data_IF_400400356208
#
_entry.id   IF_400400356208
#
_cell.length_a   1.000
_cell.length_b   1.000
_cell.length_c   1.000
_cell.angle_alpha   90.00
_cell.angle_beta   90.00
_cell.angle_gamma   90.00
#
_symmetry.space_group_name_H-M   'P 1'
#
loop_
_entity.id
_entity.type
_entity.pdbx_description
1 polymer ?
#
# COMPACT_ATOMS: atom_id res chain seq x y z
N UNK A 1 26.25 -68.25 -27.27
CA UNK A 1 25.94 -66.78 -27.30
C UNK A 1 25.75 -66.50 -26.81
N UNK A 2 25.67 -65.12 -25.70
CA UNK A 2 24.87 -64.54 -24.87
C UNK A 2 25.28 -63.15 -24.96
N UNK A 3 23.96 -62.54 -25.94
CA UNK A 3 23.88 -61.07 -25.78
C UNK A 3 23.48 -60.17 -24.77
N UNK A 4 23.96 -59.82 -24.04
CA UNK A 4 23.99 -58.56 -22.56
C UNK A 4 23.46 -57.64 -23.11
N UNK A 5 22.46 -57.21 -23.39
CA UNK A 5 21.38 -56.09 -23.20
C UNK A 5 21.17 -55.11 -22.14
N UNK A 6 22.53 -54.55 -21.69
CA UNK A 6 22.55 -53.32 -20.59
C UNK A 6 21.20 -52.19 -20.86
N UNK A 7 20.08 -52.56 -20.33
CA UNK A 7 19.10 -51.59 -20.23
C UNK A 7 19.53 -50.48 -19.32
N UNK A 8 19.78 -49.62 -19.82
CA UNK A 8 20.51 -48.26 -19.29
C UNK A 8 18.90 -47.31 -19.05
N UNK A 9 18.86 -47.80 -17.90
CA UNK A 9 17.63 -46.82 -17.33
C UNK A 9 18.17 -45.15 -16.80
N UNK A 10 17.53 -44.41 -17.73
CA UNK A 10 17.90 -42.63 -17.60
C UNK A 10 16.77 -42.36 -16.46
N UNK A 11 17.26 -42.27 -15.44
CA UNK A 11 16.36 -41.16 -14.77
C UNK A 11 16.15 -39.66 -14.93
N UNK A 12 15.25 -39.54 -15.75
CA UNK A 12 15.06 -37.83 -16.04
C UNK A 12 14.29 -37.70 -14.73
N UNK A 13 15.69 -36.98 -14.05
CA UNK A 13 15.04 -36.15 -12.72
C UNK A 13 14.23 -34.97 -13.49
N UNK A 14 12.94 -34.61 -13.24
CA UNK A 14 12.31 -33.84 -13.57
C UNK A 14 12.45 -32.67 -12.07
N UNK A 15 13.07 -31.58 -12.15
CA UNK A 15 12.88 -30.87 -11.35
C UNK A 15 11.93 -29.69 -11.21
N UNK A 16 11.13 -30.12 -10.80
CA UNK A 16 9.70 -29.05 -10.85
C UNK A 16 10.38 -28.07 -9.98
N UNK A 17 10.95 -26.49 -10.18
CA UNK A 17 11.11 -25.38 -10.10
C UNK A 17 9.64 -24.87 -9.43
N UNK A 18 9.51 -24.98 -8.13
CA UNK A 18 7.84 -24.12 -7.59
C UNK A 18 8.76 -23.03 -7.74
N UNK A 19 8.50 -22.13 -8.54
CA UNK A 19 8.38 -20.61 -8.76
C UNK A 19 7.36 -20.19 -6.96
N UNK A 20 8.35 -19.99 -6.23
CA UNK A 20 7.40 -19.60 -5.32
C UNK A 20 7.03 -17.69 -5.67
N UNK A 21 5.76 -17.61 -6.19
CA UNK A 21 5.79 -16.38 -6.51
C UNK A 21 5.67 -15.72 -4.78
N UNK A 22 6.22 -15.23 -4.58
CA UNK A 22 5.60 -14.71 -3.40
C UNK A 22 5.15 -12.86 -4.05
N UNK A 23 3.97 -13.09 -4.14
CA UNK A 23 3.07 -11.99 -4.02
C UNK A 23 3.47 -11.08 -2.69
N UNK A 24 3.76 -10.02 -2.45
CA UNK A 24 4.57 -9.42 -1.57
C UNK A 24 3.38 -8.51 -1.36
N UNK A 25 2.84 -9.20 -0.30
CA UNK A 25 1.03 -7.92 -0.41
C UNK A 25 1.46 -6.29 -0.01
N UNK A 26 0.99 -5.79 -0.09
CA UNK A 26 1.03 -4.15 -0.50
C UNK A 26 1.12 -3.73 1.09
N UNK A 27 2.50 -2.86 1.35
CA UNK A 27 2.14 -2.54 2.41
C UNK A 27 0.07 -1.82 2.74
N UNK A 28 0.31 -1.48 4.45
CA UNK A 28 -0.76 -0.76 4.67
C UNK A 28 -0.43 0.38 5.00
N UNK A 29 -1.49 1.89 5.79
CA UNK A 29 -1.09 3.36 5.44
C UNK A 29 0.18 3.53 6.75
N UNK A 30 0.47 2.62 7.09
CA UNK A 30 1.12 2.15 8.84
C UNK A 30 2.71 2.50 8.39
N UNK A 31 2.84 0.67 7.53
CA UNK A 31 3.87 0.49 6.97
C UNK A 31 4.24 1.26 5.78
N UNK A 32 3.82 1.86 5.05
CA UNK A 32 3.83 2.65 3.57
C UNK A 32 4.72 4.01 4.02
N UNK A 33 5.70 4.83 3.41
CA UNK A 33 6.41 5.68 3.87
C UNK A 33 6.59 6.69 2.47
N UNK A 34 7.57 7.31 2.65
CA UNK A 34 7.99 8.19 1.41
C UNK A 34 9.63 8.63 1.39
N UNK A 35 10.11 7.41 0.26
CA UNK A 35 11.37 7.94 0.35
C UNK A 35 12.50 6.84 2.32
N UNK A 36 11.69 6.48 2.43
CA UNK A 36 11.95 5.57 3.35
C UNK A 36 11.97 6.48 5.01
N UNK A 37 10.81 7.20 4.79
CA UNK A 37 10.33 8.10 6.42
C UNK A 37 9.17 7.55 5.95
N UNK A 38 8.35 7.67 7.45
CA UNK A 38 7.42 7.41 8.14
C UNK A 38 6.55 8.43 7.33
N UNK A 39 5.10 8.85 7.15
CA UNK A 39 4.44 9.52 6.67
C UNK A 39 3.16 9.39 7.97
N UNK A 40 2.96 8.27 8.38
CA UNK A 40 1.94 8.02 9.10
C UNK A 40 2.67 7.82 10.82
N UNK A 41 1.68 8.15 11.58
CA UNK A 41 1.70 7.60 13.19
C UNK A 41 0.48 7.23 13.50
N UNK A 42 0.82 6.21 14.95
CA UNK A 42 -0.39 6.05 15.47
C UNK A 42 -0.87 6.75 16.42
N UNK A 43 -2.07 7.64 16.23
CA UNK A 43 -2.89 8.32 17.68
C UNK A 43 -3.67 7.26 18.45
N UNK A 44 -4.25 6.27 17.79
CA UNK A 44 -4.87 5.30 18.64
C UNK A 44 -5.20 3.91 18.62
N UNK A 45 -5.15 3.03 19.50
CA UNK A 45 -4.97 1.57 18.72
C UNK A 45 -5.36 1.10 19.74
N UNK A 46 -6.66 0.57 20.08
CA UNK A 46 -7.74 -0.38 20.75
C UNK A 46 -8.08 -1.40 19.99
N UNK A 47 -8.89 -2.75 20.55
CA UNK A 47 -9.48 -3.61 19.96
C UNK A 47 -10.70 -3.12 18.95
N UNK A 48 -11.32 -2.03 18.99
CA UNK A 48 -12.24 -1.54 18.09
C UNK A 48 -11.85 -0.49 16.92
N UNK A 49 -10.58 -0.19 17.14
CA UNK A 49 -10.42 0.52 16.01
C UNK A 49 -8.89 1.42 16.39
N UNK A 50 -8.11 1.49 15.01
CA UNK A 50 -6.95 2.21 14.55
C UNK A 50 -6.77 3.62 14.04
N UNK A 51 -6.48 4.41 14.57
CA UNK A 51 -6.33 5.98 14.33
C UNK A 51 -5.06 5.96 13.86
N UNK A 52 -4.82 7.08 12.93
CA UNK A 52 -3.58 7.03 12.25
C UNK A 52 -3.93 8.89 11.76
N UNK A 53 -2.16 9.42 12.27
CA UNK A 53 -2.38 10.48 11.78
C UNK A 53 -1.11 10.61 10.61
N UNK A 54 -1.47 11.13 9.60
CA UNK A 54 -0.69 11.40 8.41
C UNK A 54 -0.58 12.37 7.92
N UNK A 55 1.12 13.14 8.16
CA UNK A 55 1.31 14.17 7.47
C UNK A 55 2.23 14.55 6.32
N UNK A 56 1.74 15.48 5.21
CA UNK A 56 2.51 15.45 3.78
C UNK A 56 2.73 16.96 3.68
N UNK A 57 3.86 17.59 4.53
CA UNK A 57 4.75 18.38 3.91
C UNK A 57 4.40 18.68 2.33
N UNK A 58 4.46 19.54 1.61
CA UNK A 58 4.97 19.82 0.88
C UNK A 58 5.78 19.11 -0.06
N UNK A 59 5.43 18.59 -1.35
CA UNK A 59 6.45 17.24 -2.26
C UNK A 59 6.44 15.91 -1.30
N UNK A 60 6.05 15.46 -0.24
CA UNK A 60 6.03 14.51 -0.05
C UNK A 60 4.86 13.79 0.24
N UNK A 61 5.00 12.73 -0.42
CA UNK A 61 4.10 11.93 -0.57
C UNK A 61 3.96 10.41 0.33
N UNK A 62 2.66 9.31 -0.27
CA UNK A 62 2.63 8.47 0.30
C UNK A 62 3.03 7.09 -0.51
N UNK A 63 4.40 5.93 -0.51
CA UNK A 63 4.43 5.20 -1.66
C UNK A 63 3.12 4.11 -1.61
N UNK A 64 2.85 3.63 -2.70
CA UNK A 64 2.12 2.17 -3.32
C UNK A 64 1.27 1.60 -2.07
N UNK A 65 0.11 2.00 -1.50
CA UNK A 65 -0.27 1.14 -0.41
C UNK A 65 -1.74 0.92 -0.55
N UNK A 66 -2.40 0.05 0.18
CA UNK A 66 -3.70 -0.26 -0.20
C UNK A 66 -3.90 0.15 1.65
N UNK A 67 -5.44 0.25 1.52
CA UNK A 67 -6.24 0.71 3.02
C UNK A 67 -7.56 -0.24 3.05
N UNK A 68 -7.50 -0.99 4.58
CA UNK A 68 -8.84 -1.21 4.56
C UNK A 68 -10.07 -0.35 4.93
N UNK A 69 -11.40 -0.86 4.84
CA UNK A 69 -12.39 -0.06 5.38
C UNK A 69 -11.94 1.30 6.24
N UNK A 70 -12.02 2.23 6.24
CA UNK A 70 -11.60 3.62 6.48
C UNK A 70 -12.62 5.03 6.46
N UNK A 71 -12.27 5.51 7.80
CA UNK A 71 -13.46 6.95 7.39
C UNK A 71 -11.92 7.98 7.59
N UNK A 72 -11.97 8.84 6.43
CA UNK A 72 -10.81 10.31 6.74
C UNK A 72 -11.42 11.18 7.21
N UNK A 73 -10.75 12.36 7.62
CA UNK A 73 -11.07 13.85 7.95
C UNK A 73 -9.55 14.35 7.60
N UNK A 74 -9.85 15.42 6.60
CA UNK A 74 -8.52 16.40 6.94
C UNK A 74 -8.50 17.50 7.74
N UNK A 75 -7.43 17.47 8.50
CA UNK A 75 -6.99 18.65 9.40
C UNK A 75 -6.54 19.78 8.97
N UNK A 76 -6.13 19.43 7.86
CA UNK A 76 -5.17 20.66 7.10
C UNK A 76 -5.29 19.52 5.46
N UNK A 77 -5.68 20.66 4.62
CA UNK A 77 -5.70 20.39 3.27
C UNK A 77 -4.51 20.65 2.62
N UNK A 78 -4.76 20.24 1.66
CA UNK A 78 -3.45 20.79 0.02
C UNK A 78 -4.36 20.13 -0.99
N UNK A 79 -3.45 20.53 -2.13
CA UNK A 79 -3.63 19.45 -3.03
C UNK A 79 -2.85 18.28 -3.59
N UNK A 80 -3.27 17.41 -4.09
CA UNK A 80 -2.99 16.07 -4.26
C UNK A 80 -2.66 15.51 -5.73
N UNK A 81 -1.71 14.69 -6.00
CA UNK A 81 -1.69 14.02 -6.84
C UNK A 81 -1.88 12.66 -6.55
N UNK A 82 -3.21 12.33 -7.32
CA UNK A 82 -3.70 10.79 -6.75
C UNK A 82 -3.55 9.22 -7.75
N UNK A 83 -2.67 8.53 -7.25
CA UNK A 83 -2.51 7.31 -8.56
C UNK A 83 -3.35 6.37 -8.25
N UNK A 84 -4.01 5.51 -8.81
CA UNK A 84 -4.88 4.68 -8.52
C UNK A 84 -5.48 3.71 -9.95
N UNK A 85 -5.89 2.62 -9.53
CA UNK A 85 -6.25 1.53 -10.65
C UNK A 85 -7.16 2.60 -11.53
N UNK A 86 -7.49 3.54 -11.43
CA UNK A 86 -8.67 4.18 -12.36
C UNK A 86 -7.15 5.68 -13.30
N UNK A 87 -6.27 5.44 -12.85
CA UNK A 87 -5.70 6.18 -13.39
C UNK A 87 -4.95 7.37 -12.43
N UNK A 88 -3.91 8.38 -12.92
CA UNK A 88 -3.79 9.65 -12.59
C UNK A 88 -4.13 11.17 -12.45
N UNK A 89 -4.68 11.50 -11.20
CA UNK A 89 -5.37 12.90 -11.00
C UNK A 89 -4.47 13.70 -10.18
N UNK A 90 -5.02 14.49 -10.10
CA UNK A 90 -4.83 16.18 -9.28
C UNK A 90 -5.90 16.49 -8.63
N UNK A 91 -6.21 16.45 -7.79
CA UNK A 91 -7.21 17.57 -6.82
C UNK A 91 -7.09 17.65 -5.42
N UNK A 92 -7.71 18.56 -5.21
CA UNK A 92 -7.73 20.07 -4.39
C UNK A 92 -8.44 19.27 -2.98
N UNK A 93 -7.80 18.88 -1.75
CA UNK A 93 -8.43 19.08 -0.50
C UNK A 93 -8.46 19.58 0.16
N UNK A 94 -9.24 20.11 0.56
CA UNK A 94 -9.89 21.47 1.30
C UNK A 94 -9.71 20.98 2.56
N UNK A 95 -9.50 21.60 3.95
CA UNK A 95 -9.89 21.54 5.16
C UNK A 95 -10.85 21.70 5.89
N UNK A 96 -11.42 20.26 6.64
CA UNK A 96 -12.70 19.33 7.26
C UNK A 96 -13.46 19.11 5.92
N UNK A 97 -12.78 17.98 4.95
CA UNK A 97 -12.92 17.35 4.27
C UNK A 97 -13.06 16.03 5.01
N UNK A 98 -14.22 15.67 4.82
CA UNK A 98 -14.82 14.36 5.42
C UNK A 98 -14.69 13.11 3.73
N UNK A 99 -14.75 11.66 4.23
CA UNK A 99 -14.67 11.22 3.48
C UNK A 99 -14.48 9.34 4.20
N UNK A 100 -15.35 8.56 3.40
CA UNK A 100 -14.87 6.92 3.64
C UNK A 100 -15.26 6.47 2.48
N UNK A 101 -14.40 5.02 2.76
CA UNK A 101 -13.87 4.21 2.05
C UNK A 101 -14.25 2.55 2.20
N UNK A 102 -14.75 1.72 1.34
CA UNK A 102 -14.72 0.81 2.18
C UNK A 102 -13.45 -0.19 2.30
N UNK A 103 -12.78 0.54 1.07
CA UNK A 103 -11.47 0.01 1.06
C UNK A 103 -11.12 0.33 -0.02
N UNK A 104 -9.55 0.46 -0.04
CA UNK A 104 -8.67 0.74 -1.28
C UNK A 104 -7.22 -0.08 -1.61
N UNK A 105 -7.65 -0.89 -2.91
CA UNK A 105 -6.90 -2.48 -3.60
C UNK A 105 -5.28 -1.32 -3.62
N UNK A 106 -4.97 -0.15 -4.16
CA UNK A 106 -4.25 0.36 -3.99
C UNK A 106 -4.30 1.96 -4.30
N UNK A 107 -3.77 3.01 -3.89
CA UNK A 107 -3.15 4.32 -4.16
C UNK A 107 -1.65 4.66 -3.66
N UNK A 108 -1.33 5.34 -4.54
CA UNK A 108 0.06 6.46 -4.33
C UNK A 108 -0.46 7.57 -4.26
N UNK A 109 -0.16 8.63 -3.43
CA UNK A 109 -0.05 10.03 -3.31
C UNK A 109 0.83 11.09 -2.78
N UNK A 110 0.99 11.87 -3.26
CA UNK A 110 1.90 12.99 -3.39
C UNK A 110 1.34 14.64 -3.04
N UNK A 111 1.59 15.20 -1.93
CA UNK A 111 1.33 16.35 -1.79
C UNK A 111 2.14 17.43 -2.81
N UNK A 112 1.13 18.05 -4.08
CA UNK A 112 1.90 18.89 -4.95
C UNK A 112 1.19 20.41 -4.73
N UNK A 113 0.85 20.75 -3.40
CA UNK A 113 0.38 22.04 -3.27
C UNK A 113 2.00 22.54 -2.23
N UNK A 114 1.10 23.75 -1.93
CA UNK A 114 2.37 24.70 -1.50
C UNK A 114 2.06 24.61 0.17
N UNK A 115 1.11 23.65 0.66
CA UNK A 115 0.85 23.88 2.01
C UNK A 115 1.01 22.12 2.88
N UNK A 116 1.42 22.51 4.24
CA UNK A 116 1.69 20.82 4.52
C UNK A 116 -0.21 20.29 4.47
N UNK A 117 -0.57 19.39 4.17
CA UNK A 117 -1.35 18.64 4.47
C UNK A 117 -1.44 17.51 5.80
N UNK A 118 -3.07 17.54 6.68
CA UNK A 118 -2.77 16.44 7.34
C UNK A 118 -4.14 15.55 7.42
N UNK A 119 -4.06 14.28 7.80
CA UNK A 119 -5.19 13.81 8.00
C UNK A 119 -5.47 12.85 9.21
N UNK A 120 -6.58 12.59 9.75
CA UNK A 120 -6.65 11.54 10.57
C UNK A 120 -7.69 10.29 9.66
N UNK A 121 -7.40 9.24 9.95
CA UNK A 121 -7.59 8.39 9.12
C UNK A 121 -8.10 6.75 10.05
N UNK A 122 -9.51 6.60 10.16
CA UNK A 122 -9.85 5.93 11.55
C UNK A 122 -10.39 4.32 10.93
N UNK A 123 -9.99 3.50 11.25
CA UNK A 123 -9.58 2.14 10.58
C UNK A 123 -10.64 1.37 11.78
N UNK A 124 -11.75 0.77 11.39
CA UNK A 124 -12.67 -0.31 12.41
C UNK A 124 -11.73 -1.35 12.19
N UNK A 125 -11.83 -2.06 13.12
CA UNK A 125 -11.28 -3.43 13.63
C UNK A 125 -12.94 -4.75 13.61
#
# INVERSE_FOLDING_TARGET
MVLNTKIVLACVVFTLCMACQNTTKLPDPLQAGWQNQAVCEVVENNPKIRVLKCTFPPGVGHDKHYHASHFGYTIQGSTFKITDTTGTRVVEVPTGTEFYNDGIDWHQVQNVGDSTAIFLIVEPK
#
